data_IF_708020382667
#
_entry.id   IF_708020382667
#
_cell.length_a   1.000
_cell.length_b   1.000
_cell.length_c   1.000
_cell.angle_alpha   90.00
_cell.angle_beta   90.00
_cell.angle_gamma   90.00
#
_symmetry.space_group_name_H-M   'P 1'
#
loop_
_entity.id
_entity.type
_entity.pdbx_description
1 polymer ?
#
# COMPACT_ATOMS: atom_id res chain seq x y z
N UNK A 1 -6.60 6.05 -23.43
CA UNK A 1 -7.33 5.71 -22.21
C UNK A 1 -6.22 4.74 -20.88
N UNK A 2 -5.54 3.64 -21.28
CA UNK A 2 -4.96 2.50 -20.72
C UNK A 2 -3.88 3.59 -19.47
N UNK A 3 -2.58 3.85 -20.99
CA UNK A 3 -1.93 4.95 -20.55
C UNK A 3 -2.44 5.71 -19.20
N UNK A 4 -3.28 6.93 -19.51
CA UNK A 4 -4.02 7.94 -18.45
C UNK A 4 -4.24 6.73 -17.05
N UNK A 5 -4.97 5.69 -17.09
CA UNK A 5 -5.54 4.84 -15.78
C UNK A 5 -4.45 5.03 -15.20
N UNK A 6 -3.53 4.41 -15.98
CA UNK A 6 -2.16 3.64 -15.46
C UNK A 6 -1.27 4.86 -14.44
N UNK A 7 -1.24 6.10 -14.77
CA UNK A 7 -0.64 7.20 -14.61
C UNK A 7 -1.34 7.87 -13.32
N UNK A 8 -2.65 7.09 -12.97
CA UNK A 8 -3.61 8.22 -12.66
C UNK A 8 -3.48 6.95 -10.83
N UNK A 9 -3.07 5.71 -11.12
CA UNK A 9 -3.14 4.96 -10.02
C UNK A 9 -2.90 5.10 -8.66
N UNK A 10 -1.34 5.20 -8.48
CA UNK A 10 -0.70 6.01 -7.81
C UNK A 10 0.56 6.37 -7.81
N UNK A 11 0.98 7.55 -7.23
CA UNK A 11 2.19 8.26 -6.86
C UNK A 11 3.16 7.45 -7.50
N UNK A 12 3.49 6.92 -6.74
CA UNK A 12 4.87 5.95 -6.40
C UNK A 12 4.78 4.77 -8.03
N UNK A 13 3.83 3.83 -7.81
CA UNK A 13 3.80 3.01 -9.11
C UNK A 13 3.76 3.75 -10.57
N UNK A 14 2.98 4.88 -10.50
CA UNK A 14 3.01 5.35 -11.65
C UNK A 14 4.63 6.41 -12.26
N UNK A 15 4.87 6.82 -10.88
CA UNK A 15 6.74 7.06 -11.48
C UNK A 15 7.30 5.78 -11.58
N UNK A 16 7.18 4.60 -11.14
CA UNK A 16 7.67 3.94 -11.59
C UNK A 16 7.95 3.10 -12.83
N UNK A 17 6.46 2.97 -13.25
CA UNK A 17 5.95 2.89 -15.32
C UNK A 17 6.32 3.46 -15.77
N UNK A 18 6.34 5.32 -15.41
CA UNK A 18 7.17 5.83 -15.93
C UNK A 18 8.50 5.93 -16.60
N UNK A 19 9.56 5.65 -15.74
CA UNK A 19 10.76 4.84 -15.84
C UNK A 19 10.76 4.01 -16.46
N UNK A 20 9.56 3.22 -16.41
CA UNK A 20 10.53 1.48 -17.74
C UNK A 20 9.62 2.14 -18.64
N UNK A 21 8.70 2.97 -18.78
CA UNK A 21 8.24 3.09 -19.95
C UNK A 21 9.04 3.95 -21.37
N UNK A 22 9.57 4.98 -20.27
CA UNK A 22 10.89 5.98 -20.95
C UNK A 22 11.84 5.05 -21.25
N UNK A 23 12.64 4.07 -20.59
CA UNK A 23 13.80 3.45 -20.61
C UNK A 23 13.30 2.09 -21.72
N UNK A 24 12.20 1.40 -21.96
CA UNK A 24 11.52 0.68 -22.90
C UNK A 24 11.44 1.80 -24.11
N UNK A 25 10.95 2.39 -24.23
CA UNK A 25 10.98 3.81 -25.18
C UNK A 25 12.09 3.58 -25.80
N UNK A 26 13.11 4.53 -25.12
CA UNK A 26 14.72 4.88 -25.79
C UNK A 26 15.15 3.46 -26.02
N UNK A 27 14.77 2.14 -25.71
CA UNK A 27 15.98 0.42 -25.98
C UNK A 27 14.75 0.40 -27.53
N UNK A 28 13.75 0.59 -27.60
CA UNK A 28 12.51 0.28 -28.70
C UNK A 28 13.42 1.41 -29.78
N UNK A 29 12.96 2.71 -29.33
CA UNK A 29 13.84 3.87 -30.58
C UNK A 29 15.59 3.46 -30.72
N UNK A 30 16.02 2.61 -30.39
CA UNK A 30 17.44 2.78 -30.60
C UNK A 30 17.64 1.83 -31.54
N UNK A 31 16.79 0.13 -31.58
CA UNK A 31 16.86 -0.96 -32.25
C UNK A 31 16.31 -0.35 -33.13
N UNK A 32 14.94 0.02 -33.48
CA UNK A 32 13.56 0.34 -34.49
C UNK A 32 14.17 1.35 -34.94
N UNK A 33 14.24 2.57 -34.65
CA UNK A 33 14.94 4.35 -35.45
C UNK A 33 13.45 4.91 -35.18
N UNK A 34 12.48 4.13 -34.84
CA UNK A 34 11.10 4.74 -34.53
C UNK A 34 10.57 4.14 -33.02
N UNK A 35 9.82 5.00 -32.63
CA UNK A 35 8.78 5.10 -31.59
C UNK A 35 7.17 4.33 -31.97
N UNK A 36 6.52 3.09 -31.52
CA UNK A 36 5.42 2.74 -32.01
C UNK A 36 4.69 3.79 -31.46
N UNK A 37 3.63 3.85 -32.55
CA UNK A 37 2.35 4.79 -31.66
C UNK A 37 1.70 4.99 -30.62
N UNK A 38 1.61 3.08 -30.62
CA UNK A 38 0.90 2.61 -29.14
C UNK A 38 1.59 2.87 -28.15
N UNK A 39 3.09 3.22 -27.97
CA UNK A 39 3.79 3.25 -26.96
C UNK A 39 4.11 4.91 -26.68
N UNK A 40 4.33 5.61 -28.03
CA UNK A 40 4.48 7.05 -27.76
C UNK A 40 2.67 7.63 -26.85
N UNK A 41 1.22 6.95 -27.27
CA UNK A 41 0.12 7.62 -27.02
C UNK A 41 0.26 7.36 -25.48
N UNK A 42 0.50 6.05 -25.01
CA UNK A 42 0.41 5.20 -23.99
C UNK A 42 1.68 6.12 -22.47
N UNK A 43 2.91 6.31 -22.92
CA UNK A 43 3.76 7.44 -22.50
C UNK A 43 3.16 8.86 -22.76
N UNK A 44 2.66 9.20 -23.03
CA UNK A 44 1.62 10.75 -22.86
C UNK A 44 0.46 10.78 -22.65
N UNK A 45 -0.31 9.48 -22.41
CA UNK A 45 -1.61 9.77 -21.46
C UNK A 45 -0.42 9.11 -20.30
N UNK A 46 0.29 8.16 -19.51
CA UNK A 46 0.75 8.06 -18.42
C UNK A 46 1.36 9.28 -17.41
N UNK A 47 2.16 10.51 -18.29
CA UNK A 47 2.12 11.33 -18.08
C UNK A 47 1.05 12.64 -17.74
N UNK A 48 0.47 12.39 -18.13
CA UNK A 48 -1.05 13.29 -17.81
C UNK A 48 -1.70 12.94 -16.81
N UNK A 49 -2.21 11.65 -16.75
CA UNK A 49 -2.26 10.76 -15.40
C UNK A 49 -1.60 11.19 -14.06
N UNK A 50 -0.39 11.04 -14.35
CA UNK A 50 0.49 11.14 -13.48
C UNK A 50 0.48 12.70 -13.08
N UNK A 51 0.76 13.59 -14.02
CA UNK A 51 0.49 15.31 -13.95
C UNK A 51 -0.82 15.35 -12.76
N UNK A 52 -2.11 14.96 -12.91
CA UNK A 52 -3.35 15.18 -12.28
C UNK A 52 -3.39 14.71 -10.91
N UNK A 53 -2.46 13.12 -11.14
CA UNK A 53 -2.56 12.44 -9.92
C UNK A 53 -1.08 13.59 -8.66
N UNK A 54 -0.46 14.35 -9.29
CA UNK A 54 0.66 14.84 -8.78
C UNK A 54 -0.30 16.47 -8.10
N UNK A 55 -0.83 16.97 -9.06
CA UNK A 55 -1.52 18.16 -9.18
C UNK A 55 -3.17 18.24 -8.05
N UNK A 56 -3.54 16.84 -7.58
CA UNK A 56 -4.60 16.69 -7.25
C UNK A 56 -4.55 17.57 -5.80
N UNK A 57 -6.11 18.26 -5.22
CA UNK A 57 -5.85 19.25 -4.15
C UNK A 57 -5.63 18.55 -2.93
N UNK A 58 -5.40 16.96 -2.95
CA UNK A 58 -5.45 16.53 -1.49
C UNK A 58 -4.11 16.17 -1.55
N UNK A 59 -3.26 16.18 -2.50
CA UNK A 59 -2.06 16.36 -2.48
C UNK A 59 -1.21 17.62 -1.72
N UNK A 60 -1.73 18.78 -2.27
CA UNK A 60 -1.18 20.24 -1.73
C UNK A 60 -1.61 20.06 -0.21
N UNK A 61 -2.79 19.78 0.29
CA UNK A 61 -3.02 19.35 1.52
C UNK A 61 -2.10 18.75 2.67
N UNK A 62 -1.69 18.08 2.06
CA UNK A 62 -0.50 16.76 2.54
C UNK A 62 0.59 17.55 2.69
N UNK A 63 1.19 18.24 1.80
CA UNK A 63 2.44 18.95 1.48
C UNK A 63 2.59 20.09 2.64
N UNK A 64 1.29 20.62 3.09
CA UNK A 64 1.48 22.12 4.15
C UNK A 64 1.50 21.60 5.21
N UNK A 65 1.54 20.12 5.12
CA UNK A 65 1.85 19.77 7.20
C UNK A 65 3.50 19.61 7.12
N UNK A 66 4.23 19.88 6.11
CA UNK A 66 5.65 20.12 6.29
C UNK A 66 6.57 20.47 7.04
N UNK A 67 6.33 21.79 8.23
CA UNK A 67 6.60 22.49 8.75
C UNK A 67 7.89 22.38 9.54
N UNK A 68 8.06 20.74 9.59
CA UNK A 68 8.77 19.79 10.94
C UNK A 68 10.31 19.94 10.74
N UNK A 69 11.24 20.44 9.64
CA UNK A 69 12.55 20.68 9.31
C UNK A 69 12.91 21.97 9.21
N UNK A 70 13.65 22.58 9.94
CA UNK A 70 14.84 23.58 9.92
C UNK A 70 15.35 23.51 8.13
N UNK A 71 15.71 22.43 7.78
CA UNK A 71 16.30 22.73 6.53
C UNK A 71 15.94 21.70 5.25
N UNK A 72 15.54 22.05 3.67
CA UNK A 72 15.15 21.42 2.88
C UNK A 72 16.48 19.71 2.51
N UNK A 73 17.62 20.27 2.42
CA UNK A 73 18.24 19.27 2.49
C UNK A 73 18.79 18.52 3.63
N UNK A 74 17.72 18.78 4.83
CA UNK A 74 18.06 17.65 5.86
C UNK A 74 16.74 16.77 5.36
N UNK A 75 15.94 17.41 5.32
CA UNK A 75 14.39 17.25 4.75
C UNK A 75 14.69 15.64 3.98
N UNK A 76 14.88 16.05 2.81
CA UNK A 76 15.26 15.04 1.90
C UNK A 76 16.47 14.16 2.16
N UNK A 77 17.80 14.26 2.87
CA UNK A 77 18.45 13.39 2.91
C UNK A 77 17.41 12.53 4.08
N UNK A 78 16.86 12.84 5.42
CA UNK A 78 16.39 11.88 5.74
C UNK A 78 15.17 10.56 4.98
N UNK A 79 14.50 11.66 3.96
CA UNK A 79 13.71 10.83 3.50
C UNK A 79 14.21 9.78 2.32
N UNK A 80 15.31 10.14 2.04
CA UNK A 80 15.93 9.13 0.83
C UNK A 80 16.42 7.80 2.14
N UNK A 81 16.76 8.47 3.43
CA UNK A 81 17.06 6.99 4.05
C UNK A 81 15.92 6.24 4.57
N UNK A 82 14.66 7.06 4.82
CA UNK A 82 13.41 6.13 4.87
C UNK A 82 13.38 5.37 3.89
N UNK A 83 13.42 5.81 2.17
CA UNK A 83 13.42 4.85 1.20
C UNK A 83 14.39 3.35 1.00
N UNK A 84 15.42 3.99 1.52
CA UNK A 84 16.54 3.10 1.68
C UNK A 84 16.46 1.59 2.87
N UNK A 85 15.63 2.55 3.98
CA UNK A 85 14.89 1.50 5.20
C UNK A 85 14.09 0.51 4.36
N UNK A 86 13.04 1.23 3.98
CA UNK A 86 12.10 0.54 3.07
C UNK A 86 12.67 -0.68 2.82
N UNK A 87 13.41 -0.70 1.39
CA UNK A 87 13.66 -1.32 0.50
C UNK A 87 14.49 -2.38 1.32
N UNK A 88 15.07 -2.25 2.36
CA UNK A 88 16.03 -3.48 3.21
C UNK A 88 15.22 -3.96 3.84
N UNK A 89 14.15 -3.57 4.77
CA UNK A 89 12.85 -3.89 5.78
C UNK A 89 11.83 -4.67 4.75
N UNK A 90 11.71 -4.49 3.86
CA UNK A 90 10.69 -5.05 3.02
C UNK A 90 10.75 -6.05 1.63
N UNK A 91 11.93 -5.42 1.05
CA UNK A 91 11.84 -5.28 -0.70
C UNK A 91 13.37 -6.94 -0.43
N UNK A 92 14.16 -6.39 0.62
CA UNK A 92 15.13 -7.26 0.74
C UNK A 92 14.86 -8.89 -0.05
N UNK A 93 13.81 -9.68 0.13
CA UNK A 93 14.23 -11.03 -0.11
C UNK A 93 13.91 -10.69 -1.56
N UNK A 94 13.36 -10.22 -2.49
CA UNK A 94 12.75 -10.09 -2.97
C UNK A 94 14.21 -9.58 -4.40
N UNK A 95 14.47 -8.48 -3.81
CA UNK A 95 15.92 -7.65 -4.41
C UNK A 95 17.05 -9.01 -4.47
N UNK A 96 17.54 -9.85 -3.71
CA UNK A 96 17.65 -10.87 -3.28
C UNK A 96 17.59 -11.64 -4.89
N UNK A 97 16.46 -12.37 -4.88
CA UNK A 97 15.98 -13.29 -5.32
C UNK A 97 16.54 -12.65 -7.04
N UNK A 98 16.01 -11.40 -7.03
CA UNK A 98 16.22 -10.63 -8.17
C UNK A 98 18.00 -11.22 -9.17
N UNK A 99 19.07 -10.91 -8.03
CA UNK A 99 20.18 -10.71 -7.72
C UNK A 99 20.93 -12.45 -8.24
N UNK A 100 19.99 -13.33 -7.92
CA UNK A 100 19.83 -14.61 -7.59
C UNK A 100 20.22 -15.04 -9.42
N UNK A 101 18.57 -14.46 -9.57
CA UNK A 101 18.10 -15.21 -11.08
C UNK A 101 18.73 -14.26 -12.00
N UNK A 102 19.40 -13.15 -11.80
CA UNK A 102 19.95 -12.22 -12.73
C UNK A 102 21.46 -12.88 -12.87
N UNK A 103 22.07 -13.11 -12.21
CA UNK A 103 23.56 -13.64 -12.32
C UNK A 103 23.31 -14.52 -13.17
N UNK A 104 22.32 -16.06 -12.56
CA UNK A 104 22.00 -17.14 -13.61
C UNK A 104 21.73 -17.09 -15.16
N UNK A 105 20.79 -16.03 -15.24
CA UNK A 105 21.10 -15.64 -16.49
C UNK A 105 21.79 -15.11 -17.27
N UNK A 106 22.65 -14.49 -16.37
CA UNK A 106 24.42 -14.00 -17.29
C UNK A 106 25.07 -14.75 -17.29
N UNK A 107 24.98 -15.87 -16.50
CA UNK A 107 25.77 -17.32 -16.79
C UNK A 107 25.57 -18.29 -17.75
N UNK A 108 23.77 -18.30 -18.03
CA UNK A 108 23.25 -19.15 -18.89
C UNK A 108 23.19 -18.70 -20.16
N UNK A 109 23.70 -17.12 -20.49
CA UNK A 109 23.70 -16.36 -22.04
C UNK A 109 25.07 -17.02 -22.17
N UNK A 110 26.00 -17.69 -21.54
CA UNK A 110 27.42 -17.90 -22.15
C UNK A 110 27.33 -19.22 -22.65
N UNK A 111 26.19 -20.05 -22.77
CA UNK A 111 25.57 -21.11 -23.74
C UNK A 111 24.62 -20.95 -24.95
N UNK A 112 24.81 -20.01 -25.66
CA UNK A 112 24.16 -19.92 -26.59
C UNK A 112 22.72 -19.15 -26.85
N UNK A 113 22.41 -18.97 -25.69
CA UNK A 113 21.04 -18.03 -25.63
C UNK A 113 21.13 -16.48 -25.37
N UNK A 114 20.30 -15.90 -26.64
CA UNK A 114 20.40 -14.83 -26.41
C UNK A 114 19.58 -14.04 -25.45
N UNK A 115 19.91 -13.98 -24.47
CA UNK A 115 19.18 -13.47 -23.48
C UNK A 115 19.13 -11.91 -23.52
N UNK A 116 18.44 -11.23 -23.55
CA UNK A 116 17.56 -10.05 -23.39
C UNK A 116 17.38 -9.35 -21.94
N UNK A 117 19.14 -8.93 -21.27
CA UNK A 117 19.01 -7.97 -20.00
C UNK A 117 18.43 -6.87 -19.85
N UNK A 118 18.14 -6.12 -20.83
CA UNK A 118 17.76 -5.49 -20.56
C UNK A 118 16.28 -5.11 -20.14
N UNK A 119 15.34 -5.89 -20.52
CA UNK A 119 14.32 -6.27 -19.72
C UNK A 119 14.17 -6.58 -18.35
N UNK A 120 14.82 -7.37 -17.89
CA UNK A 120 14.95 -7.04 -16.16
C UNK A 120 15.40 -5.91 -15.49
N UNK A 121 16.29 -5.43 -15.88
CA UNK A 121 16.91 -3.68 -15.75
C UNK A 121 16.11 -3.26 -16.10
N UNK A 122 15.46 -2.79 -16.83
CA UNK A 122 14.14 -1.61 -16.84
C UNK A 122 13.57 -1.99 -15.93
N UNK A 123 13.03 -2.96 -15.64
CA UNK A 123 12.06 -3.60 -14.48
C UNK A 123 12.18 -3.27 -12.85
N UNK A 124 13.62 -3.40 -12.40
CA UNK A 124 14.07 -2.79 -11.92
C UNK A 124 14.39 -1.86 -11.62
N UNK A 125 15.15 -0.96 -12.43
CA UNK A 125 14.94 0.48 -12.59
C UNK A 125 13.38 0.54 -12.30
N UNK A 126 12.47 0.87 -13.04
CA UNK A 126 10.97 0.99 -12.34
C UNK A 126 10.80 0.56 -10.73
N UNK A 127 11.38 -0.46 -10.31
CA UNK A 127 10.95 -0.35 -8.97
C UNK A 127 11.91 0.10 -7.90
N UNK A 128 12.65 0.76 -8.16
CA UNK A 128 13.93 1.51 -7.74
C UNK A 128 12.92 2.72 -7.79
N UNK A 129 12.75 3.49 -9.09
CA UNK A 129 12.09 4.85 -9.17
C UNK A 129 10.95 4.77 -8.49
N UNK A 130 10.01 4.06 -8.18
CA UNK A 130 8.99 3.45 -7.84
C UNK A 130 9.24 3.60 -6.15
N UNK A 131 10.35 3.67 -5.47
CA UNK A 131 10.73 3.38 -4.40
C UNK A 131 11.27 5.20 -3.75
N UNK A 132 11.77 5.78 -4.80
CA UNK A 132 12.61 6.95 -4.60
C UNK A 132 12.04 8.31 -4.72
N UNK A 133 10.68 7.47 -5.77
CA UNK A 133 9.55 8.56 -6.37
C UNK A 133 8.91 8.99 -4.43
N UNK A 134 9.37 8.25 -3.67
CA UNK A 134 8.33 8.63 -2.02
C UNK A 134 9.33 9.48 -1.70
N UNK A 135 10.51 9.88 -1.92
CA UNK A 135 11.37 11.28 -1.42
C UNK A 135 10.38 12.58 -1.48
N UNK A 136 9.70 12.90 -2.58
CA UNK A 136 8.96 13.54 -2.59
C UNK A 136 7.64 13.36 -1.93
N UNK A 137 7.15 12.73 -1.04
CA UNK A 137 5.90 12.22 -0.11
C UNK A 137 6.16 12.22 1.46
N UNK A 138 5.11 13.17 1.72
CA UNK A 138 5.45 13.53 3.32
C UNK A 138 5.42 12.62 4.19
N UNK A 139 4.72 10.83 4.09
CA UNK A 139 5.14 10.16 4.43
C UNK A 139 5.19 8.65 3.96
N UNK A 140 6.20 7.70 4.35
CA UNK A 140 6.15 6.62 3.10
C UNK A 140 5.50 5.23 4.58
N UNK A 141 4.81 4.29 3.93
CA UNK A 141 3.89 3.61 4.76
C UNK A 141 4.49 2.14 3.72
N UNK A 142 4.74 1.41 4.54
CA UNK A 142 4.53 -0.07 3.97
C UNK A 142 3.84 -0.41 2.93
N UNK A 143 2.61 -0.09 3.38
CA UNK A 143 1.39 -0.25 2.14
C UNK A 143 1.31 0.97 0.73
N UNK A 144 2.52 1.38 0.81
CA UNK A 144 2.99 2.19 -0.79
C UNK A 144 4.31 1.77 -1.00
N UNK A 145 4.81 -0.06 -0.34
CA UNK A 145 5.54 -0.06 -1.10
C UNK A 145 4.77 -1.42 -2.23
N UNK A 146 3.70 -1.72 -2.75
CA UNK A 146 3.26 -2.33 -3.32
C UNK A 146 3.77 -2.23 -5.08
N UNK A 147 4.05 -1.19 -5.65
CA UNK A 147 4.54 -0.49 -6.80
C UNK A 147 5.85 -1.36 -6.86
N UNK A 148 6.89 -1.22 -6.16
CA UNK A 148 8.62 -1.44 -6.00
C UNK A 148 8.21 -3.43 -6.02
N UNK A 149 7.17 -3.85 -5.25
CA UNK A 149 7.20 -5.26 -5.07
C UNK A 149 6.76 -5.52 -6.36
N UNK A 150 5.44 -5.17 -7.51
CA UNK A 150 5.10 -5.58 -8.27
C UNK A 150 6.01 -5.93 -9.13
N UNK A 151 6.87 -4.32 -9.46
CA UNK A 151 7.83 -4.50 -10.54
C UNK A 151 9.29 -5.16 -10.38
N UNK A 152 9.49 -5.60 -9.05
CA UNK A 152 10.41 -6.50 -8.58
C UNK A 152 9.93 -8.02 -9.29
N UNK A 153 8.99 -8.22 -8.45
CA UNK A 153 8.75 -9.33 -9.15
C UNK A 153 8.30 -9.91 -10.88
N UNK A 154 7.86 -8.47 -11.55
CA UNK A 154 8.04 -8.95 -12.72
C UNK A 154 9.44 -8.56 -13.26
N UNK A 155 10.30 -7.98 -12.89
CA UNK A 155 11.87 -8.46 -13.55
C UNK A 155 12.21 -9.67 -12.82
N UNK A 156 12.23 -10.21 -11.52
CA UNK A 156 11.99 -11.87 -11.60
C UNK A 156 11.67 -12.76 -12.13
N UNK A 157 10.26 -12.56 -12.78
CA UNK A 157 9.76 -13.18 -13.94
C UNK A 157 10.51 -12.95 -15.45
N UNK A 158 10.37 -11.96 -15.66
CA UNK A 158 11.67 -11.44 -17.19
C UNK A 158 13.07 -12.44 -17.34
N UNK A 159 13.41 -12.25 -15.79
CA UNK A 159 14.36 -13.18 -15.57
C UNK A 159 14.08 -14.69 -16.15
N UNK A 160 13.13 -15.40 -15.28
CA UNK A 160 12.61 -17.13 -14.89
C UNK A 160 12.13 -17.04 -16.67
N UNK A 161 11.43 -16.06 -17.44
CA UNK A 161 11.04 -16.47 -18.68
C UNK A 161 12.42 -16.93 -19.75
N UNK A 162 13.06 -15.98 -19.42
CA UNK A 162 14.52 -16.35 -20.47
C UNK A 162 15.43 -17.69 -20.13
N UNK A 163 15.43 -17.90 -18.97
CA UNK A 163 15.89 -19.40 -18.92
C UNK A 163 15.54 -20.45 -19.05
N UNK A 164 15.40 -20.83 -20.50
CA UNK A 164 14.73 -21.55 -21.28
C UNK A 164 15.01 -23.10 -21.33
N UNK A 165 15.09 -23.57 -19.67
CA UNK A 165 15.28 -25.13 -20.36
C UNK A 165 13.76 -25.58 -19.55
N UNK A 166 13.01 -27.08 -20.47
CA UNK A 166 11.88 -27.89 -20.43
C UNK A 166 11.72 -28.02 -18.64
N UNK A 167 12.93 -28.78 -18.24
CA UNK A 167 12.55 -29.25 -16.97
C UNK A 167 12.57 -28.30 -15.97
N UNK A 168 13.57 -27.08 -15.86
CA UNK A 168 12.84 -25.92 -15.50
C UNK A 168 11.69 -25.32 -14.93
N UNK A 169 10.97 -25.43 -16.40
CA UNK A 169 9.82 -24.80 -16.52
C UNK A 169 8.61 -25.51 -16.00
N UNK A 170 8.88 -27.14 -15.86
CA UNK A 170 8.15 -28.02 -15.22
C UNK A 170 8.37 -27.97 -13.39
N UNK A 171 9.14 -27.36 -13.23
CA UNK A 171 9.20 -27.25 -11.81
C UNK A 171 8.89 -26.32 -11.34
N UNK A 172 9.00 -24.57 -12.06
CA UNK A 172 8.98 -23.21 -12.26
C UNK A 172 7.00 -23.46 -12.12
N UNK A 173 6.46 -24.18 -13.05
CA UNK A 173 5.14 -24.35 -13.07
C UNK A 173 4.46 -25.19 -11.22
N UNK A 174 4.83 -25.95 -10.95
CA UNK A 174 4.86 -26.48 -10.07
C UNK A 174 4.75 -25.26 -8.99
N UNK A 175 6.11 -24.80 -8.52
CA UNK A 175 6.33 -24.36 -7.89
C UNK A 175 5.44 -22.39 -7.92
N UNK A 176 4.75 -22.13 -8.50
CA UNK A 176 4.16 -21.08 -8.97
C UNK A 176 2.83 -21.69 -8.59
N UNK A 177 2.54 -22.92 -8.94
CA UNK A 177 1.10 -23.83 -8.18
C UNK A 177 1.14 -24.09 -7.19
N UNK A 178 1.96 -23.92 -6.22
CA UNK A 178 2.10 -24.14 -5.00
C UNK A 178 2.28 -22.48 -4.20
N UNK A 179 2.93 -21.70 -4.76
CA UNK A 179 2.94 -20.11 -4.14
C UNK A 179 1.16 -19.59 -4.32
N UNK A 180 0.69 -19.64 -5.46
CA UNK A 180 -0.67 -19.40 -5.81
C UNK A 180 -1.45 -19.87 -5.17
N UNK A 181 -1.44 -21.55 -4.41
CA UNK A 181 -2.42 -22.17 -3.38
C UNK A 181 -1.72 -21.19 -2.08
N UNK A 182 -0.86 -20.87 -2.14
CA UNK A 182 -0.31 -20.07 -0.21
C UNK A 182 -0.83 -18.67 -0.34
N UNK A 183 -0.91 -17.72 -1.66
CA UNK A 183 -1.43 -17.06 -1.90
C UNK A 183 -2.94 -16.66 -1.69
N UNK A 184 -3.57 -17.44 -2.76
CA UNK A 184 -5.37 -17.92 -2.48
C UNK A 184 -5.38 -17.92 -0.77
N UNK A 185 -4.91 -18.92 -0.28
CA UNK A 185 -5.42 -19.01 1.02
C UNK A 185 -5.34 -17.72 1.87
N UNK A 186 -4.36 -16.76 1.69
CA UNK A 186 -3.52 -15.75 2.28
C UNK A 186 -4.59 -14.31 1.71
N UNK A 187 -4.88 -14.41 0.44
CA UNK A 187 -6.35 -13.55 -0.02
C UNK A 187 -7.69 -13.68 0.30
N UNK A 188 -7.65 -15.13 1.05
CA UNK A 188 -9.05 -14.81 1.87
C UNK A 188 -9.00 -14.56 2.66
N UNK A 189 -7.92 -15.13 3.95
CA UNK A 189 -7.86 -14.66 5.55
C UNK A 189 -7.59 -13.36 5.23
N UNK A 190 -7.08 -12.20 4.24
CA UNK A 190 -7.02 -11.12 4.14
C UNK A 190 -8.61 -10.52 3.89
N UNK A 191 -9.56 -10.77 3.00
CA UNK A 191 -10.43 -11.06 2.66
C UNK A 191 -11.64 -10.85 4.15
N UNK A 192 -11.55 -11.88 4.39
CA UNK A 192 -12.13 -12.14 5.71
C UNK A 192 -11.93 -10.94 6.61
N UNK A 193 -10.94 -10.72 6.68
CA UNK A 193 -10.50 -9.98 8.24
C UNK A 193 -10.93 -8.43 7.64
N UNK A 194 -10.47 -7.67 6.66
CA UNK A 194 -11.31 -6.25 5.74
C UNK A 194 -12.57 -7.14 5.68
N UNK A 195 -13.74 -7.63 5.55
CA UNK A 195 -14.50 -7.83 5.24
C UNK A 195 -15.28 -7.39 7.39
N UNK A 196 -14.37 -8.55 7.90
CA UNK A 196 -14.85 -8.49 9.47
C UNK A 196 -14.11 -6.44 10.15
N UNK A 197 -13.55 -6.71 9.88
CA UNK A 197 -13.36 -4.42 10.47
C UNK A 197 -14.15 -4.02 9.18
N UNK A 198 -14.76 -3.97 8.40
CA UNK A 198 -15.52 -3.10 7.69
C UNK A 198 -17.08 -3.31 8.46
N UNK A 199 -17.51 -4.46 9.20
CA UNK A 199 -18.34 -4.44 9.88
C UNK A 199 -18.39 -4.23 11.17
N UNK A 200 -17.81 -4.23 11.89
CA UNK A 200 -17.25 -3.83 13.25
C UNK A 200 -17.59 -2.04 13.10
N UNK A 201 -17.18 -1.46 12.19
CA UNK A 201 -16.92 -0.34 12.08
C UNK A 201 -17.93 0.34 11.31
N UNK A 202 -18.91 -0.59 10.37
CA UNK A 202 -19.72 0.10 10.60
C UNK A 202 -21.34 -0.13 11.24
N UNK A 203 -20.99 -1.35 12.29
CA UNK A 203 -21.91 -1.45 13.47
C UNK A 203 -21.93 -0.16 14.52
N UNK A 204 -20.20 0.18 14.43
CA UNK A 204 -20.07 1.25 15.49
C UNK A 204 -20.54 2.81 14.76
N UNK A 205 -20.18 2.54 13.46
CA UNK A 205 -20.76 4.36 13.15
C UNK A 205 -22.22 4.55 12.92
N UNK A 206 -22.96 3.45 12.59
CA UNK A 206 -24.67 3.16 13.40
C UNK A 206 -24.91 3.57 14.84
N UNK A 207 -24.13 2.81 15.48
CA UNK A 207 -24.31 3.25 17.38
C UNK A 207 -23.87 4.77 17.44
N UNK A 208 -22.48 5.16 17.07
CA UNK A 208 -22.21 6.44 17.39
C UNK A 208 -23.92 7.41 16.83
N UNK A 209 -24.11 7.36 15.30
CA UNK A 209 -25.23 8.07 14.78
C UNK A 209 -26.06 7.87 15.90
N UNK A 210 -26.90 6.98 16.44
CA UNK A 210 -27.78 6.71 16.89
C UNK A 210 -27.82 7.42 17.97
N UNK A 211 -26.74 7.48 19.36
CA UNK A 211 -26.53 8.16 20.39
C UNK A 211 -26.14 9.40 19.83
N UNK A 212 -25.46 10.14 18.61
CA UNK A 212 -25.78 11.32 18.71
C UNK A 212 -26.92 11.96 18.63
N UNK A 213 -27.73 11.50 17.75
CA UNK A 213 -29.43 11.61 17.99
C UNK A 213 -30.68 11.80 18.43
N UNK A 214 -29.59 11.33 20.00
CA UNK A 214 -30.51 11.41 20.78
C UNK A 214 -30.36 12.54 22.00
N UNK A 215 -28.77 13.03 21.99
CA UNK A 215 -28.49 14.18 22.43
C UNK A 215 -28.88 15.65 22.07
N UNK A 216 -29.45 16.23 23.00
CA UNK A 216 -30.18 17.75 23.10
C UNK A 216 -28.61 18.83 22.13
N UNK A 217 -27.44 18.57 23.02
CA UNK A 217 -26.65 19.78 22.37
C UNK A 217 -25.18 18.80 21.81
N UNK A 218 -25.55 18.00 20.25
CA UNK A 218 -24.21 17.40 20.09
C UNK A 218 -23.33 17.56 20.21
N UNK A 219 -23.19 18.97 19.89
CA UNK A 219 -21.94 19.56 19.48
C UNK A 219 -20.79 20.13 20.74
N UNK A 220 -21.30 20.25 21.88
CA UNK A 220 -20.49 19.69 23.70
C UNK A 220 -20.29 18.77 24.17
N UNK A 221 -20.89 17.20 23.14
CA UNK A 221 -20.91 16.07 23.64
C UNK A 221 -19.57 15.39 23.53
N UNK A 222 -18.70 14.80 25.00
CA UNK A 222 -17.95 14.04 24.46
C UNK A 222 -18.30 12.39 24.44
N UNK A 223 -18.24 11.55 23.77
CA UNK A 223 -18.61 10.28 23.27
C UNK A 223 -17.51 8.89 23.41
N UNK A 224 -18.17 8.65 24.32
CA UNK A 224 -17.26 7.01 24.83
C UNK A 224 -17.79 5.87 23.72
N UNK A 225 -16.66 5.81 22.72
CA UNK A 225 -16.62 4.16 22.04
C UNK A 225 -15.84 3.01 22.27
N UNK A 226 -15.47 2.55 21.51
CA UNK A 226 -14.48 1.15 21.09
C UNK A 226 -13.35 1.42 20.19
N UNK A 227 -12.46 0.85 20.32
CA UNK A 227 -11.28 1.43 18.88
C UNK A 227 -11.44 -0.93 18.39
N UNK A 228 -10.96 -0.37 17.12
CA UNK A 228 -10.79 -1.64 16.70
C UNK A 228 -9.91 -1.97 15.87
N UNK A 229 -9.48 -3.15 16.31
CA UNK A 229 -8.20 -3.40 15.83
C UNK A 229 -8.29 -4.78 15.15
N UNK A 230 -7.40 -4.94 13.45
CA UNK A 230 -7.31 -5.35 12.41
C UNK A 230 -6.62 -7.15 13.19
N UNK A 231 -7.06 -8.16 12.64
CA UNK A 231 -6.57 -9.25 13.34
C UNK A 231 -5.10 -9.29 12.38
N UNK A 232 -5.00 -9.29 11.25
CA UNK A 232 -4.29 -9.41 10.14
C UNK A 232 -3.28 -8.34 9.63
N UNK A 233 -1.69 -8.40 9.47
CA UNK A 233 -1.71 -7.30 8.50
C UNK A 233 -1.55 -7.14 7.39
N UNK A 234 -2.81 -7.73 6.71
CA UNK A 234 -2.91 -8.01 5.37
C UNK A 234 -3.96 -6.78 5.25
N UNK A 235 -5.25 -6.48 6.33
CA UNK A 235 -6.07 -5.56 6.72
C UNK A 235 -5.59 -4.32 6.15
N UNK A 236 -6.33 -2.87 5.35
CA UNK A 236 -5.46 -2.06 5.28
C UNK A 236 -5.38 -0.74 6.19
N UNK A 237 -5.87 -1.38 7.70
CA UNK A 237 -6.06 -0.32 9.07
C UNK A 237 -5.02 -0.97 9.77
N UNK A 238 -4.42 -2.40 8.89
CA UNK A 238 -3.27 -2.55 10.21
C UNK A 238 -1.92 -1.43 10.66
N UNK A 239 -1.94 -1.67 12.01
CA UNK A 239 -0.82 -0.49 12.32
C UNK A 239 -1.22 0.67 12.19
N UNK A 240 -2.69 1.55 11.87
CA UNK A 240 -3.19 2.59 11.78
C UNK A 240 -3.53 2.98 13.24
N UNK A 241 -3.60 3.73 13.94
CA UNK A 241 -3.89 4.17 14.69
C UNK A 241 -5.50 4.62 14.35
N UNK A 242 -6.60 3.48 15.97
CA UNK A 242 -7.99 4.00 15.63
C UNK A 242 -8.04 5.00 16.69
N UNK A 243 -9.28 5.16 17.18
CA UNK A 243 -10.19 5.82 18.44
C UNK A 243 -8.95 5.57 19.58
N UNK A 244 -8.69 6.20 20.22
CA UNK A 244 -7.87 5.69 21.51
C UNK A 244 -8.40 6.36 22.57
N UNK A 245 -8.15 5.97 24.00
CA UNK A 245 -8.26 6.77 25.33
C UNK A 245 -8.25 8.22 25.16
N UNK A 246 -7.52 8.55 24.68
CA UNK A 246 -6.75 10.02 25.10
C UNK A 246 -7.63 10.81 24.07
N UNK A 247 -8.62 10.34 22.91
CA UNK A 247 -9.32 10.97 22.28
C UNK A 247 -8.63 12.34 21.39
N UNK A 248 -7.27 12.38 21.25
CA UNK A 248 -6.33 13.40 20.43
C UNK A 248 -5.59 12.82 19.36
N UNK A 249 -5.77 11.76 18.80
CA UNK A 249 -5.52 10.96 17.81
C UNK A 249 -5.87 12.05 16.82
N UNK A 250 -5.47 12.15 15.18
CA UNK A 250 -5.86 12.55 14.30
C UNK A 250 -6.79 11.79 14.03
N UNK A 251 -7.42 10.23 13.78
CA UNK A 251 -8.44 9.62 13.51
C UNK A 251 -9.33 10.15 14.28
N UNK A 252 -9.73 9.69 15.94
CA UNK A 252 -10.49 10.27 16.49
C UNK A 252 -10.78 11.67 16.31
N UNK A 253 -9.97 12.77 16.25
CA UNK A 253 -10.12 14.34 16.00
C UNK A 253 -10.92 14.60 14.79
N UNK A 254 -10.78 13.16 13.57
CA UNK A 254 -11.13 13.73 12.34
C UNK A 254 -12.72 13.06 12.03
N UNK A 255 -13.01 12.34 13.34
CA UNK A 255 -14.71 11.16 13.46
C UNK A 255 -14.96 12.13 14.36
N UNK A 256 -14.82 13.06 15.45
CA UNK A 256 -15.66 13.85 16.31
C UNK A 256 -16.04 14.84 15.09
N UNK A 257 -15.03 15.49 14.52
CA UNK A 257 -15.63 16.16 13.50
C UNK A 257 -16.59 16.41 12.37
N UNK A 258 -16.43 15.06 12.30
CA UNK A 258 -17.23 14.04 10.89
C UNK A 258 -18.47 14.22 11.67
N UNK A 259 -18.32 13.49 12.72
CA UNK A 259 -20.16 13.68 13.60
C UNK A 259 -20.65 15.17 14.18
N UNK A 260 -19.86 15.83 14.25
CA UNK A 260 -20.27 17.21 14.74
C UNK A 260 -20.21 17.16 16.28
N UNK A 261 -19.32 16.53 17.40
CA UNK A 261 -18.80 16.25 18.28
C UNK A 261 -17.60 17.03 19.20
N UNK A 262 -17.87 17.14 20.41
CA UNK A 262 -16.69 17.56 21.00
C UNK A 262 -15.28 16.49 20.89
N UNK A 263 -15.28 15.46 21.20
CA UNK A 263 -14.32 14.54 21.00
C UNK A 263 -15.01 12.92 21.06
N UNK A 264 -14.21 11.82 20.96
CA UNK A 264 -15.00 11.12 20.74
C UNK A 264 -13.17 9.97 20.81
N UNK A 265 -13.68 8.85 22.26
CA UNK A 265 -12.59 8.41 22.58
C UNK A 265 -13.24 6.68 22.75
N UNK A 266 -11.84 5.96 23.30
CA UNK A 266 -12.36 4.54 23.20
C UNK A 266 -11.65 3.83 24.67
N UNK A 267 -12.89 3.42 25.40
CA UNK A 267 -12.05 2.74 26.85
C UNK A 267 -11.32 1.38 26.60
N UNK A 268 -11.85 0.86 25.48
CA UNK A 268 -11.48 -0.52 24.88
C UNK A 268 -11.19 -1.13 23.58
N UNK A 269 -10.14 -1.66 23.40
CA UNK A 269 -9.94 -1.52 21.89
C UNK A 269 -10.50 -3.27 21.29
N UNK A 270 -11.47 -3.78 20.40
CA UNK A 270 -11.98 -5.02 20.42
C UNK A 270 -11.14 -5.51 18.92
N UNK A 271 -10.78 -6.72 19.28
CA UNK A 271 -10.59 -7.80 17.96
C UNK A 271 -11.73 -8.39 17.98
N UNK A 272 -11.97 -8.47 16.42
CA UNK A 272 -12.93 -9.49 15.97
C UNK A 272 -12.65 -11.10 16.08
N UNK A 273 -13.39 -12.23 16.39
CA UNK A 273 -13.47 -13.09 16.47
C UNK A 273 -12.37 -14.06 14.99
N UNK A 274 -11.12 -14.54 14.89
CA UNK A 274 -11.02 -15.33 13.87
C UNK A 274 -11.51 -16.72 14.57
N UNK A 275 -11.79 -17.42 13.85
CA UNK A 275 -12.49 -18.48 13.99
C UNK A 275 -11.61 -19.59 15.27
N UNK A 276 -12.97 -19.38 16.34
CA UNK A 276 -12.30 -20.00 17.28
C UNK A 276 -11.97 -19.21 18.54
N UNK A 277 -12.45 -17.98 18.49
CA UNK A 277 -12.46 -16.97 20.05
C UNK A 277 -13.72 -16.69 19.93
N UNK A 278 -14.31 -16.82 21.41
CA UNK A 278 -15.73 -16.90 21.39
C UNK A 278 -16.26 -15.48 21.41
N UNK A 279 -17.83 -14.91 20.73
CA UNK A 279 -18.20 -13.78 20.47
C UNK A 279 -19.29 -13.38 21.51
N UNK A 280 -18.10 -12.28 22.16
CA UNK A 280 -18.91 -11.46 22.90
C UNK A 280 -19.61 -10.61 22.21
N UNK A 281 -20.79 -10.96 22.02
CA UNK A 281 -22.03 -10.19 21.44
C UNK A 281 -22.04 -9.36 22.04
N UNK A 282 -21.67 -7.50 22.36
CA UNK A 282 -22.37 -6.07 22.46
C UNK A 282 -23.13 -6.10 22.10
N UNK A 283 -24.42 -5.81 22.92
CA UNK A 283 -25.62 -4.98 22.92
C UNK A 283 -25.53 -3.73 23.26
N UNK A 284 -25.83 -2.51 23.18
CA UNK A 284 -25.56 -1.10 23.37
C UNK A 284 -26.04 -1.20 24.40
N UNK A 285 -26.35 -1.61 25.45
CA UNK A 285 -27.11 -1.58 26.97
C UNK A 285 -25.94 -2.24 27.94
N UNK A 286 -24.95 -2.78 27.52
CA UNK A 286 -23.92 -3.49 28.53
C UNK A 286 -22.57 -2.65 28.62
N UNK A 287 -22.36 -1.94 27.21
CA UNK A 287 -21.61 -1.06 27.55
C UNK A 287 -21.93 0.37 28.49
N UNK A 288 -23.17 0.75 28.44
CA UNK A 288 -23.55 1.15 29.63
C UNK A 288 -23.67 1.08 30.65
N UNK A 289 -23.91 -0.43 31.11
CA UNK A 289 -24.68 -1.16 32.38
C UNK A 289 -22.56 -0.91 33.02
N UNK A 290 -21.33 -1.36 32.34
CA UNK A 290 -19.97 -1.40 32.46
C UNK A 290 -19.23 0.05 32.74
N UNK A 291 -19.97 1.43 32.13
CA UNK A 291 -19.25 2.18 32.52
C UNK A 291 -19.89 2.76 33.83
N UNK A 292 -21.17 2.26 33.92
CA UNK A 292 -21.69 2.59 35.65
C UNK A 292 -20.66 2.21 36.83
N UNK A 293 -20.91 0.71 36.63
CA UNK A 293 -19.60 0.31 37.22
C UNK A 293 -17.92 0.82 37.51
N UNK A 294 -17.97 1.21 36.63
CA UNK A 294 -16.49 2.00 36.57
C UNK A 294 -16.26 3.36 37.53
N UNK A 295 -17.24 4.00 37.52
CA UNK A 295 -17.46 5.28 38.47
C UNK A 295 -17.76 5.43 39.87
N UNK A 296 -17.97 4.00 40.28
CA UNK A 296 -18.25 4.00 41.85
C UNK A 296 -16.65 3.19 42.28
#
# INVERSE_FOLDING_TARGET
LAGLLAGWLSENTSAGMLVCLVLAGAVVFKRERRLPAWMATGLAGALVGFALLITARGNFNRASGFSDYDSLLTRYAMRFFACLNMLKDYALPLLFSFAILFLLLCFARQDAVKADLLWPLILLAGALGANFAMIGSHDYYPRSTHGVFALLAAACAACLVQLNNKAFRRGLACLSACVGIVCGIHMLEAGYDIASYWMMDHVRTQTLRQEISELDEPAAASIISYGIEPYTKWCGAYGLPDIRENGEDSLALGRARWFGVTSITATKTRTYPFAGHTNETYTAGEAAAENAESMD
#
